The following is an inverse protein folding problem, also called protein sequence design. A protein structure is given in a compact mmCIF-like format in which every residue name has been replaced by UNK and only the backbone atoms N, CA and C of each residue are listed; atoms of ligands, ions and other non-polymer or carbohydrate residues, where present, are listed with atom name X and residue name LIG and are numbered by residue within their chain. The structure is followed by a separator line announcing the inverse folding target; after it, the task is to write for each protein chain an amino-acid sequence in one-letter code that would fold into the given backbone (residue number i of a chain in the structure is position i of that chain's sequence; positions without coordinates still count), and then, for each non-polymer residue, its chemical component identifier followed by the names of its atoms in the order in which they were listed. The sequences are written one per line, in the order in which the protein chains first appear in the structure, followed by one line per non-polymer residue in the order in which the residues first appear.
data_IF_444137851453
#
_entry.id   IF_444137851453
#
_cell.length_a   1.000
_cell.length_b   1.000
_cell.length_c   1.000
_cell.angle_alpha   90.00
_cell.angle_beta   90.00
_cell.angle_gamma   90.00
#
_symmetry.space_group_name_H-M   'P 1'
#
loop_
_entity.id
_entity.type
_entity.pdbx_description
1 polymer ?
#
# COMPACT_ATOMS: atom_id res chain seq x y z
N UNK A 1 6.54 -20.73 44.37
CA UNK A 1 6.10 -21.04 43.28
C UNK A 1 5.00 -20.68 42.68
N UNK A 2 4.94 -19.09 41.82
CA UNK A 2 4.30 -18.32 40.82
C UNK A 2 3.92 -18.72 39.91
N UNK A 3 2.70 -19.88 39.61
CA UNK A 3 2.35 -19.80 38.26
C UNK A 3 1.60 -18.31 37.67
N UNK A 4 2.74 -17.42 36.79
CA UNK A 4 2.05 -16.58 35.93
C UNK A 4 1.76 -17.64 34.72
N UNK A 5 0.22 -17.75 34.96
CA UNK A 5 -0.49 -17.96 33.86
C UNK A 5 -0.48 -17.10 32.26
N UNK A 6 0.34 -17.33 31.74
CA UNK A 6 0.23 -16.71 29.92
C UNK A 6 -0.96 -16.12 29.60
N UNK A 7 -1.47 -15.23 30.11
CA UNK A 7 -2.66 -14.83 29.52
C UNK A 7 -2.30 -14.48 28.14
N UNK A 8 -2.76 -15.78 27.15
CA UNK A 8 -2.82 -15.76 25.84
C UNK A 8 -3.90 -13.96 25.25
N UNK A 9 -3.43 -12.99 25.34
CA UNK A 9 -3.90 -11.87 24.73
C UNK A 9 -4.48 -12.36 23.13
N UNK A 10 -5.64 -12.49 23.12
CA UNK A 10 -6.52 -12.90 21.80
C UNK A 10 -6.19 -11.37 21.00
N UNK A 11 -4.95 -11.47 20.16
CA UNK A 11 -4.93 -9.68 19.31
C UNK A 11 -5.62 -9.28 18.94
N UNK A 12 -6.63 -8.06 18.83
CA UNK A 12 -7.85 -7.30 18.50
C UNK A 12 -7.75 -7.73 17.00
N UNK A 13 -6.26 -6.84 16.43
CA UNK A 13 -5.85 -7.04 14.95
C UNK A 13 -5.37 -8.39 15.12
N UNK A 14 -5.53 -8.99 13.82
CA UNK A 14 -5.52 -10.54 13.31
C UNK A 14 -5.19 -10.19 11.85
N UNK A 15 -4.36 -11.10 11.54
CA UNK A 15 -3.66 -11.60 10.35
C UNK A 15 -4.71 -11.78 9.42
N UNK A 16 -5.28 -11.60 8.35
CA UNK A 16 -6.42 -11.92 7.60
C UNK A 16 -6.32 -13.37 6.81
N UNK A 17 -7.14 -13.93 6.53
CA UNK A 17 -6.66 -15.32 6.10
C UNK A 17 -6.59 -15.83 4.51
N UNK A 18 -5.41 -15.85 3.95
CA UNK A 18 -5.08 -15.74 2.72
C UNK A 18 -5.59 -17.64 2.26
N UNK A 19 -6.55 -17.54 1.11
CA UNK A 19 -6.60 -18.76 0.48
C UNK A 19 -5.30 -19.56 -0.38
N UNK A 20 -5.20 -20.42 0.36
CA UNK A 20 -3.98 -21.39 0.19
C UNK A 20 -3.00 -20.95 0.61
N UNK A 21 -3.07 -20.69 2.00
CA UNK A 21 -1.89 -20.23 2.83
C UNK A 21 -1.08 -21.37 3.27
N UNK A 22 -0.95 -22.73 3.03
CA UNK A 22 -0.07 -23.60 3.41
C UNK A 22 0.19 -23.98 2.08
N UNK A 23 -0.11 -23.87 1.15
CA UNK A 23 0.32 -24.48 -0.15
C UNK A 23 1.76 -23.13 -0.46
N UNK A 24 1.10 -21.62 -0.11
CA UNK A 24 2.18 -20.71 -0.51
C UNK A 24 3.29 -20.71 1.12
N UNK A 25 3.13 -21.55 1.67
CA UNK A 25 4.21 -21.25 2.82
C UNK A 25 5.25 -22.68 2.28
N UNK A 26 4.88 -23.18 1.80
CA UNK A 26 5.53 -24.61 0.89
C UNK A 26 6.68 -24.21 -0.28
N UNK A 27 5.72 -23.53 -1.12
CA UNK A 27 6.28 -22.89 -2.24
C UNK A 27 6.23 -21.24 -2.72
N UNK A 28 6.11 -20.61 -2.10
CA UNK A 28 6.03 -19.12 -2.34
C UNK A 28 5.26 -18.82 -3.41
N UNK A 29 5.00 -17.28 -3.99
CA UNK A 29 4.39 -17.53 -4.86
C UNK A 29 5.05 -17.44 -6.18
N UNK A 30 4.31 -18.27 -6.92
CA UNK A 30 5.32 -18.38 -8.67
C UNK A 30 5.54 -17.42 -9.14
N UNK A 31 6.84 -17.26 -9.54
CA UNK A 31 7.43 -16.75 -10.47
C UNK A 31 8.21 -15.16 -9.86
N UNK A 32 7.27 -15.08 -8.41
CA UNK A 32 7.57 -13.98 -7.87
C UNK A 32 8.58 -14.03 -6.88
N UNK A 33 7.90 -14.75 -5.58
CA UNK A 33 8.86 -15.04 -4.65
C UNK A 33 9.08 -16.32 -3.82
N UNK A 34 10.28 -16.64 -3.34
CA UNK A 34 10.21 -17.62 -2.54
C UNK A 34 9.14 -17.70 -1.76
N UNK A 35 9.30 -18.89 -0.78
CA UNK A 35 8.59 -19.75 0.11
C UNK A 35 8.79 -18.60 1.57
N UNK A 36 10.54 -18.30 1.73
CA UNK A 36 10.94 -17.96 2.71
C UNK A 36 10.48 -16.68 2.82
N UNK A 37 10.75 -15.89 1.38
CA UNK A 37 10.72 -14.66 1.13
C UNK A 37 8.84 -14.16 2.06
N UNK A 38 8.29 -14.60 1.18
CA UNK A 38 6.70 -15.14 1.20
C UNK A 38 6.33 -15.00 2.61
N UNK A 39 7.20 -16.06 3.63
CA UNK A 39 6.72 -16.23 4.77
C UNK A 39 7.48 -14.45 5.97
N UNK A 40 8.48 -14.36 5.77
CA UNK A 40 9.23 -12.78 5.93
C UNK A 40 8.16 -11.52 5.54
N UNK A 41 7.93 -11.59 4.28
CA UNK A 41 7.28 -10.59 4.30
C UNK A 41 5.59 -10.72 4.59
N UNK A 42 4.66 -11.74 4.68
CA UNK A 42 3.53 -11.88 4.64
C UNK A 42 3.44 -12.51 6.46
N UNK A 43 4.01 -13.63 6.53
CA UNK A 43 3.66 -14.29 7.86
C UNK A 43 4.15 -13.10 9.05
N UNK A 44 5.50 -13.55 8.99
CA UNK A 44 6.24 -12.18 10.12
C UNK A 44 6.17 -11.11 9.82
N UNK A 45 6.09 -10.53 9.31
CA UNK A 45 5.63 -9.03 8.96
C UNK A 45 3.92 -8.56 9.60
N UNK A 46 3.43 -9.29 8.64
CA UNK A 46 1.89 -8.98 9.17
C UNK A 46 1.06 -9.11 10.66
N UNK A 47 2.18 -10.23 11.18
CA UNK A 47 1.98 -11.04 12.77
C UNK A 47 2.45 -9.56 13.62
N UNK A 48 3.91 -9.36 13.35
CA UNK A 48 4.56 -8.53 13.89
C UNK A 48 3.64 -6.85 14.19
N UNK A 49 3.34 -6.26 13.00
CA UNK A 49 2.15 -5.39 12.80
C UNK A 49 1.24 -5.52 13.20
N UNK A 50 0.76 -6.38 13.19
CA UNK A 50 -1.16 -6.89 13.78
C UNK A 50 -0.85 -6.62 15.85
N UNK A 51 0.18 -7.46 16.04
CA UNK A 51 0.94 -7.41 17.39
C UNK A 51 0.87 -5.67 18.22
N UNK A 52 1.95 -5.29 17.02
CA UNK A 52 2.10 -3.48 17.64
C UNK A 52 0.81 -2.98 17.81
N UNK A 53 -0.02 -2.57 16.50
CA UNK A 53 -0.84 -2.05 16.00
C UNK A 53 -1.95 -2.81 17.32
N UNK A 54 -2.41 -3.61 17.70
CA UNK A 54 -3.30 -4.30 18.81
C UNK A 54 -2.91 -3.43 20.69
N UNK A 55 -1.47 -3.59 20.50
CA UNK A 55 -0.18 -2.58 21.70
C UNK A 55 -0.94 -1.13 21.79
N UNK A 56 -0.77 -0.60 20.37
CA UNK A 56 -0.92 0.85 19.98
C UNK A 56 -2.36 1.42 20.17
N UNK A 57 -2.91 0.56 20.05
CA UNK A 57 -4.70 0.94 19.97
C UNK A 57 -5.57 0.62 21.23
N UNK A 58 -4.70 -0.36 22.42
CA UNK A 58 -5.25 -0.92 23.05
C UNK A 58 -6.40 0.24 24.43
N UNK A 59 -7.39 -0.10 24.86
CA UNK A 59 -8.12 1.03 25.83
C UNK A 59 -8.61 2.03 24.98
N UNK A 60 -8.15 2.42 23.60
CA UNK A 60 -8.19 3.64 22.84
C UNK A 60 -9.87 2.91 21.79
N UNK A 61 -10.21 4.45 21.38
CA UNK A 61 -11.54 3.72 20.62
C UNK A 61 -10.75 3.29 19.17
N UNK A 62 -9.76 4.00 18.98
CA UNK A 62 -8.86 2.80 17.06
C UNK A 62 -9.38 1.09 17.66
N UNK A 63 -9.49 0.98 18.81
CA UNK A 63 -9.50 -0.51 18.92
C UNK A 63 -10.60 -1.67 18.25
N UNK A 64 -11.49 -1.05 18.13
CA UNK A 64 -12.55 -1.64 17.29
C UNK A 64 -12.20 -1.51 15.60
N UNK A 65 -11.41 -0.42 15.25
CA UNK A 65 -11.33 -0.29 13.49
C UNK A 65 -10.71 -1.35 12.96
N UNK A 66 -10.47 -1.17 11.88
CA UNK A 66 -10.05 -1.74 11.01
C UNK A 66 -9.07 -1.03 10.35
N UNK A 67 -7.73 -1.40 10.32
CA UNK A 67 -6.78 -0.87 9.40
C UNK A 67 -6.67 0.24 8.61
N UNK A 68 -7.68 -0.14 7.43
CA UNK A 68 -8.26 0.80 6.41
C UNK A 68 -8.52 2.01 7.46
N UNK A 69 -9.64 2.23 8.12
CA UNK A 69 -10.35 3.23 9.12
C UNK A 69 -9.14 3.88 9.64
N UNK A 70 -8.79 2.57 10.59
CA UNK A 70 -7.20 3.61 11.14
C UNK A 70 -6.52 4.22 10.38
N UNK A 71 -5.81 4.68 8.92
CA UNK A 71 -5.30 4.96 8.49
C UNK A 71 -6.22 6.32 7.76
N UNK A 72 -7.32 6.49 7.81
CA UNK A 72 -8.30 7.47 7.26
C UNK A 72 -8.39 8.42 8.86
N UNK A 73 -8.69 7.86 9.56
CA UNK A 73 -8.74 8.31 10.82
C UNK A 73 -7.63 9.16 11.63
N UNK A 74 -6.74 8.85 11.37
CA UNK A 74 -5.36 9.12 12.19
C UNK A 74 -4.51 9.94 11.68
N UNK A 75 -4.78 9.92 9.97
CA UNK A 75 -4.11 10.60 9.11
C UNK A 75 -3.61 12.25 9.33
N UNK A 76 -4.55 12.84 9.62
CA UNK A 76 -4.32 14.32 10.09
C UNK A 76 -3.86 14.72 11.75
N UNK A 77 -3.72 13.45 12.48
CA UNK A 77 -3.57 13.44 13.81
C UNK A 77 -1.84 13.30 14.22
N UNK A 78 -1.29 14.27 14.33
CA UNK A 78 0.49 14.02 14.23
C UNK A 78 0.28 13.09 15.58
N UNK A 79 -0.21 13.31 17.18
CA UNK A 79 -0.06 12.59 17.85
C UNK A 79 -0.38 10.78 18.01
N UNK A 80 -0.95 10.48 16.71
CA UNK A 80 -1.07 8.86 16.19
C UNK A 80 -0.45 8.97 15.20
N UNK A 81 0.34 9.12 14.92
CA UNK A 81 1.58 8.86 13.68
C UNK A 81 2.21 7.47 13.69
N UNK A 82 2.04 6.67 15.16
CA UNK A 82 2.35 5.19 15.23
C UNK A 82 1.00 4.50 14.87
N UNK A 83 0.10 5.23 15.40
CA UNK A 83 -1.20 4.29 14.76
C UNK A 83 -1.19 3.67 13.52
N UNK A 84 -0.68 5.18 12.73
CA UNK A 84 -0.85 5.31 11.15
C UNK A 84 -0.27 4.37 10.66
N UNK A 85 0.96 4.76 10.95
CA UNK A 85 2.07 4.27 10.20
C UNK A 85 1.90 2.06 10.30
N UNK A 86 1.23 1.63 11.73
CA UNK A 86 0.99 0.75 11.61
C UNK A 86 -0.49 0.24 10.54
N UNK A 87 -0.96 0.96 10.63
CA UNK A 87 -2.35 0.44 10.00
C UNK A 87 -2.07 0.84 8.73
N UNK A 88 -0.87 1.82 8.12
CA UNK A 88 -0.76 2.00 6.83
C UNK A 88 -0.04 1.03 6.18
N UNK A 89 1.09 0.12 7.24
CA UNK A 89 2.05 -0.99 6.34
C UNK A 89 1.51 -2.03 6.50
N UNK A 90 0.04 -2.68 7.34
CA UNK A 90 -0.86 -3.39 7.60
C UNK A 90 -1.62 -3.63 6.21
N UNK A 91 -2.32 -2.51 6.17
CA UNK A 91 -2.77 -2.56 4.71
C UNK A 91 -2.61 -2.15 3.44
N UNK A 92 -1.31 -1.73 3.26
CA UNK A 92 -0.67 -1.58 2.24
C UNK A 92 0.17 -3.32 1.95
N UNK A 93 0.80 -3.96 2.92
CA UNK A 93 1.03 -5.13 2.85
C UNK A 93 -0.23 -6.40 2.56
N UNK A 94 -1.50 -6.41 2.94
CA UNK A 94 -2.74 -6.92 2.59
C UNK A 94 -2.77 -6.65 1.15
N UNK A 95 -3.31 -5.31 0.42
CA UNK A 95 -3.60 -5.21 -0.81
C UNK A 95 -1.98 -5.77 -2.06
N UNK A 96 -0.84 -5.50 -1.34
CA UNK A 96 -0.09 -6.36 -2.59
C UNK A 96 0.04 -7.74 -2.14
N UNK A 97 -0.24 -8.48 -1.58
CA UNK A 97 -0.28 -9.59 -1.55
C UNK A 97 -1.44 -10.36 -1.97
N UNK A 98 -2.87 -9.49 -2.08
CA UNK A 98 -3.68 -9.63 -2.78
C UNK A 98 -3.79 -9.41 -4.58
N UNK A 99 -2.41 -8.41 -4.97
CA UNK A 99 -2.19 -8.26 -6.05
C UNK A 99 -1.52 -9.74 -6.89
N UNK A 100 -0.87 -10.52 -5.94
CA UNK A 100 0.32 -11.32 -6.72
C UNK A 100 0.18 -12.64 -6.07
N UNK A 101 -1.25 -12.89 -5.73
CA UNK A 101 -1.81 -14.40 -4.90
C UNK A 101 -1.85 -14.99 -6.44
N UNK A 102 -1.66 -16.16 -6.44
CA UNK A 102 -1.90 -17.06 -7.89
C UNK A 102 -3.58 -17.46 -8.11
N UNK A 103 -4.03 -17.21 -8.97
CA UNK A 103 -5.34 -17.84 -8.99
C UNK A 103 -5.28 -18.90 -9.96
N UNK A 104 -6.10 -19.93 -9.57
CA UNK A 104 -6.50 -21.37 -10.20
C UNK A 104 -6.19 -20.99 -12.28
N UNK A 105 -7.63 -20.26 -12.31
CA UNK A 105 -7.43 -19.62 -14.05
C UNK A 105 -6.24 -18.09 -14.11
N UNK A 106 -5.45 -18.15 -15.20
CA UNK A 106 -5.10 -16.96 -15.68
C UNK A 106 -5.84 -16.24 -15.74
N UNK A 107 -5.69 -14.77 -15.33
CA UNK A 107 -6.30 -13.81 -14.68
C UNK A 107 -5.79 -12.48 -16.47
N UNK A 108 -6.73 -11.72 -16.49
CA UNK A 108 -6.53 -10.69 -18.06
C UNK A 108 -6.73 -9.45 -17.14
N UNK A 109 -5.95 -8.42 -17.24
CA UNK A 109 -6.74 -6.99 -17.60
C UNK A 109 -7.90 -7.17 -18.25
N UNK A 110 -8.87 -6.04 -17.46
CA UNK A 110 -10.38 -5.65 -18.29
C UNK A 110 -9.84 -5.02 -19.60
N UNK A 111 -11.29 -5.25 -20.25
CA UNK A 111 -11.29 -4.03 -21.19
C UNK A 111 -11.31 -2.78 -21.04
N UNK A 112 -12.11 -2.60 -20.32
CA UNK A 112 -12.16 -1.26 -19.48
C UNK A 112 -10.72 -0.45 -18.98
N UNK A 113 -10.11 -1.54 -18.36
CA UNK A 113 -9.03 -0.90 -18.07
C UNK A 113 -7.83 -0.84 -19.24
N UNK A 114 -7.72 -1.81 -20.44
CA UNK A 114 -7.23 -1.13 -21.08
C UNK A 114 -7.34 0.11 -22.18
N UNK A 115 -8.65 0.23 -22.37
CA UNK A 115 -9.33 1.67 -22.61
C UNK A 115 -8.82 2.89 -22.27
N UNK A 116 -8.88 2.71 -20.95
CA UNK A 116 -8.62 3.69 -19.96
C UNK A 116 -6.93 3.82 -20.43
N UNK A 117 -5.90 2.88 -19.88
CA UNK A 117 -4.56 3.03 -20.22
C UNK A 117 -4.05 3.57 -21.78
N UNK A 118 -4.51 2.99 -22.56
CA UNK A 118 -4.62 3.85 -24.22
C UNK A 118 -5.00 5.33 -24.53
N UNK A 119 -6.43 5.60 -23.73
CA UNK A 119 -7.01 6.72 -23.97
C UNK A 119 -6.28 8.20 -23.06
N UNK A 120 -5.64 7.58 -22.13
CA UNK A 120 -4.96 8.26 -21.06
C UNK A 120 -3.29 8.63 -21.26
N UNK A 121 -2.83 7.30 -21.67
CA UNK A 121 -1.55 7.45 -21.34
C UNK A 121 -0.96 7.18 -23.38
N UNK A 122 -1.57 6.58 -24.04
CA UNK A 122 -1.62 6.47 -25.29
C UNK A 122 -0.34 4.99 -25.39
N UNK A 123 -0.70 4.46 -24.56
CA UNK A 123 0.75 3.12 -24.50
C UNK A 123 -0.12 1.92 -24.13
N UNK A 124 0.45 0.58 -24.25
CA UNK A 124 0.23 -0.32 -24.13
C UNK A 124 0.46 -1.54 -22.84
N UNK A 125 -0.56 -1.91 -22.03
CA UNK A 125 -0.06 -2.54 -20.72
C UNK A 125 1.32 -2.95 -20.22
N UNK A 126 2.08 -3.23 -21.73
CA UNK A 126 3.96 -3.94 -21.51
C UNK A 126 4.24 -2.49 -21.84
N UNK A 127 4.28 -1.69 -22.10
CA UNK A 127 4.92 -0.52 -22.30
C UNK A 127 4.90 0.72 -20.87
N UNK A 128 3.32 0.46 -20.21
CA UNK A 128 3.23 0.79 -18.59
C UNK A 128 4.15 0.22 -17.63
N UNK A 129 4.20 -1.01 -17.60
CA UNK A 129 4.92 -1.56 -17.02
C UNK A 129 6.18 -1.31 -16.94
N UNK A 130 6.46 -0.84 -17.87
CA UNK A 130 8.69 -0.22 -17.92
C UNK A 130 8.31 1.38 -17.22
N UNK A 131 6.93 1.66 -17.56
CA UNK A 131 6.78 3.24 -16.56
C UNK A 131 6.67 3.10 -14.92
N UNK A 132 6.26 2.07 -14.67
CA UNK A 132 5.57 1.77 -13.42
C UNK A 132 7.40 1.61 -12.95
N UNK A 133 8.04 0.53 -13.27
CA UNK A 133 9.53 0.16 -13.13
C UNK A 133 10.24 1.34 -12.92
N UNK A 134 10.35 2.06 -13.62
CA UNK A 134 11.18 3.25 -13.76
C UNK A 134 10.65 4.15 -12.57
N UNK A 135 9.45 4.12 -11.84
CA UNK A 135 9.04 5.08 -11.02
C UNK A 135 9.15 4.60 -10.15
N UNK A 136 9.31 3.27 -9.86
CA UNK A 136 10.13 2.29 -8.75
C UNK A 136 11.61 2.83 -8.62
N UNK A 137 12.11 2.40 -9.65
CA UNK A 137 13.79 3.04 -9.52
C UNK A 137 13.95 4.43 -9.17
N UNK A 138 13.36 5.64 -9.92
CA UNK A 138 13.78 6.92 -9.66
C UNK A 138 13.46 7.51 -8.45
N UNK A 139 12.05 7.37 -8.35
CA UNK A 139 10.84 7.97 -7.14
C UNK A 139 11.46 7.39 -6.03
N UNK A 140 11.66 6.25 -5.47
CA UNK A 140 11.76 5.51 -4.22
C UNK A 140 13.20 5.06 -4.40
N UNK A 141 14.21 6.07 -3.34
CA UNK A 141 15.47 5.85 -3.15
C UNK A 141 15.69 4.98 -2.06
N UNK A 142 14.70 4.38 -1.18
CA UNK A 142 14.60 3.48 0.38
C UNK A 142 13.45 2.45 -0.01
N UNK A 143 13.19 2.60 0.86
CA UNK A 143 11.58 1.81 1.58
C UNK A 143 10.68 2.48 0.90
N UNK A 144 9.48 1.98 0.45
CA UNK A 144 7.99 2.30 0.16
C UNK A 144 7.27 1.90 -0.79
N UNK A 145 6.31 2.16 -1.67
CA UNK A 145 5.29 1.31 -2.04
C UNK A 145 5.49 2.44 -3.34
N UNK A 146 4.92 1.31 -4.64
CA UNK A 146 4.60 2.13 -6.01
C UNK A 146 2.90 0.92 -5.58
N UNK A 147 2.14 2.38 -6.15
CA UNK A 147 0.33 2.23 -6.41
C UNK A 147 0.42 2.52 -7.94
N UNK A 148 -0.18 1.60 -8.60
CA UNK A 148 -1.24 2.28 -9.28
C UNK A 148 -2.49 2.72 -8.65
N UNK A 149 -2.73 3.88 -8.71
CA UNK A 149 -4.25 4.72 -8.61
C UNK A 149 -5.62 5.29 -9.53
N UNK A 150 -6.52 5.00 -8.88
CA UNK A 150 -7.41 5.88 -9.85
C UNK A 150 -8.08 6.59 -9.15
N UNK A 151 -8.46 7.92 -9.53
CA UNK A 151 -9.20 9.30 -9.02
C UNK A 151 -10.46 9.48 -9.07
N UNK A 152 -11.00 10.07 -8.67
CA UNK A 152 -12.62 10.46 -8.83
C UNK A 152 -13.23 10.66 -10.28
N UNK A 153 -11.73 11.22 -10.78
CA UNK A 153 -12.27 11.85 -12.46
C UNK A 153 -12.01 10.26 -12.84
N UNK A 154 -12.06 9.23 -12.53
CA UNK A 154 -11.88 7.68 -13.00
C UNK A 154 -10.46 7.86 -14.03
N UNK A 155 -9.42 8.64 -13.97
CA UNK A 155 -7.99 8.05 -14.45
C UNK A 155 -7.31 7.29 -13.59
N UNK A 156 -6.21 6.94 -14.44
CA UNK A 156 -5.11 6.52 -13.83
C UNK A 156 -4.29 7.21 -13.18
N UNK A 157 -3.05 6.95 -11.83
CA UNK A 157 -1.99 7.31 -11.52
C UNK A 157 -1.25 6.84 -11.01
N UNK A 158 -0.03 6.96 -11.49
CA UNK A 158 1.50 6.37 -10.93
C UNK A 158 1.27 6.77 -9.84
N UNK A 159 1.72 6.02 -8.68
CA UNK A 159 1.64 6.84 -7.32
C UNK A 159 3.02 6.35 -6.61
N UNK A 160 3.80 6.63 -6.23
CA UNK A 160 4.98 6.40 -5.51
C UNK A 160 4.93 6.48 -3.96
N UNK A 161 5.09 6.15 -2.86
CA UNK A 161 5.32 6.67 -1.60
C UNK A 161 6.27 6.06 -0.83
N UNK A 162 6.78 6.45 -0.11
CA UNK A 162 7.86 6.28 0.71
C UNK A 162 8.15 5.42 2.42
N UNK A 163 8.38 4.95 2.34
CA UNK A 163 8.10 3.83 4.11
C UNK A 163 6.81 3.40 4.09
N UNK A 164 5.77 3.91 4.99
CA UNK A 164 4.30 3.47 5.22
C UNK A 164 3.34 4.71 4.94
N UNK A 165 4.15 5.45 3.64
CA UNK A 165 2.98 6.29 3.35
C UNK A 165 1.86 4.96 2.68
N UNK A 166 0.78 5.99 2.23
CA UNK A 166 -0.65 5.17 2.00
C UNK A 166 -1.18 6.05 0.57
N UNK A 167 -1.87 5.22 -0.23
CA UNK A 167 -2.42 5.82 -1.75
C UNK A 167 -3.66 6.21 -1.77
N UNK A 168 -4.24 6.61 -0.41
CA UNK A 168 -5.07 7.66 -0.14
C UNK A 168 -4.68 8.93 -0.31
N UNK A 169 -5.74 9.96 -1.21
CA UNK A 169 -5.18 11.21 -1.17
C UNK A 169 -5.79 12.02 0.08
N UNK A 170 -7.03 11.76 0.31
CA UNK A 170 -7.23 12.18 2.35
C UNK A 170 -6.65 11.90 3.00
N UNK A 171 -5.64 11.04 3.42
CA UNK A 171 -4.61 10.97 4.18
C UNK A 171 -3.08 11.32 3.77
N UNK A 172 -3.16 11.13 2.71
CA UNK A 172 -1.67 11.95 2.12
C UNK A 172 -1.63 13.39 2.34
N UNK A 173 -2.82 13.91 2.02
CA UNK A 173 -2.71 15.52 1.82
C UNK A 173 -2.92 16.10 3.70
N UNK A 174 -1.73 15.44 4.61
CA UNK A 174 -1.80 16.03 5.45
C UNK A 174 -1.00 17.79 5.71
N UNK A 175 -1.26 18.20 6.66
CA UNK A 175 -0.77 19.67 7.13
C UNK A 175 0.64 19.34 7.47
N UNK A 176 1.68 20.12 6.79
CA UNK A 176 3.16 20.16 6.81
C UNK A 176 3.41 20.63 8.15
N UNK A 177 4.24 19.81 8.87
CA UNK A 177 4.64 20.21 9.95
C UNK A 177 4.97 21.56 10.71
N UNK A 178 4.05 21.95 11.12
CA UNK A 178 4.22 23.53 11.92
C UNK A 178 5.30 23.54 12.68
N UNK A 179 5.90 22.78 13.02
CA UNK A 179 6.83 22.47 14.40
C UNK A 179 8.16 22.98 13.93
N UNK A 180 8.50 23.11 12.48
CA UNK A 180 9.18 23.47 12.15
C UNK A 180 9.52 25.12 11.69
N UNK A 181 10.47 25.48 12.21
CA UNK A 181 10.90 26.99 11.53
C UNK A 181 10.40 27.26 10.40
N UNK A 182 9.64 28.44 9.68
CA UNK A 182 9.21 28.18 8.44
C UNK A 182 9.76 29.40 7.95
N UNK A 183 10.84 29.76 7.00
CA UNK A 183 10.93 30.77 5.74
C UNK A 183 9.56 31.57 5.70
N UNK A 184 10.36 32.94 4.72
CA UNK A 184 9.31 33.82 4.73
C UNK A 184 8.63 33.06 3.62
N UNK A 185 9.46 32.99 2.56
CA UNK A 185 9.49 32.09 1.29
C UNK A 185 8.18 31.05 1.30
N UNK A 186 8.71 29.62 2.76
CA UNK A 186 8.06 28.61 2.62
C UNK A 186 6.15 29.38 3.21
N UNK A 187 6.08 30.17 3.69
CA UNK A 187 4.86 30.84 4.30
C UNK A 187 4.42 31.43 2.93
N UNK A 188 4.50 31.77 2.01
CA UNK A 188 4.12 32.30 0.65
C UNK A 188 3.80 31.62 -0.03
N UNK A 189 4.20 30.22 -0.05
CA UNK A 189 3.97 29.06 -0.52
C UNK A 189 2.67 28.10 -0.14
N UNK A 190 2.81 28.23 1.03
CA UNK A 190 1.89 27.59 2.24
C UNK A 190 0.39 28.60 2.25
N UNK A 191 0.53 30.07 2.36
CA UNK A 191 -0.93 30.68 1.84
C UNK A 191 -1.39 30.45 0.32
N UNK A 192 -0.47 30.77 -0.86
CA UNK A 192 -0.65 30.35 -2.20
C UNK A 192 -1.44 28.77 -2.39
N UNK A 193 -0.52 27.81 -1.28
CA UNK A 193 -1.10 26.49 -1.93
C UNK A 193 -2.72 25.95 -0.58
N UNK A 194 -2.87 26.95 0.26
CA UNK A 194 -3.97 26.90 1.22
C UNK A 194 -4.98 27.31 0.28
N UNK A 195 -4.79 28.60 -0.28
CA UNK A 195 -5.69 29.47 -0.94
C UNK A 195 -6.55 28.40 -2.32
N UNK A 196 -5.36 27.90 -2.66
CA UNK A 196 -5.76 27.14 -4.15
C UNK A 196 -6.64 25.93 -3.55
N UNK A 197 -5.94 24.97 -2.39
CA UNK A 197 -7.13 24.28 -1.90
C UNK A 197 -8.35 24.39 -1.72
N UNK A 198 -8.42 25.91 -1.23
CA UNK A 198 -9.92 26.42 -0.45
C UNK A 198 -10.78 26.87 -1.88
N UNK A 199 -10.03 27.37 -2.93
CA UNK A 199 -10.63 26.85 -3.76
C UNK A 199 -10.58 25.74 -4.82
N UNK A 200 -10.57 24.69 -4.35
CA UNK A 200 -10.75 23.54 -5.17
C UNK A 200 -11.76 22.72 -3.59
N UNK A 201 -12.45 23.80 -2.65
CA UNK A 201 -12.49 22.73 -1.69
C UNK A 201 -14.13 21.71 -1.98
N UNK A 202 -14.78 22.31 -2.80
CA UNK A 202 -15.81 21.03 -3.50
C UNK A 202 -15.09 19.90 -4.19
N UNK A 203 -13.94 19.82 -4.66
CA UNK A 203 -13.85 18.37 -4.82
C UNK A 203 -13.18 17.72 -4.11
N UNK A 204 -13.79 16.51 -3.75
CA UNK A 204 -13.70 15.77 -3.16
C UNK A 204 -12.41 14.71 -3.84
N UNK A 205 -11.13 15.28 -3.99
CA UNK A 205 -10.49 14.52 -4.84
C UNK A 205 -10.01 13.11 -3.59
N UNK A 206 -10.61 11.97 -4.05
CA UNK A 206 -9.68 10.48 -3.90
C UNK A 206 -9.36 9.84 -4.44
N UNK A 207 -8.31 8.64 -4.16
CA UNK A 207 -7.86 7.90 -5.06
C UNK A 207 -7.71 6.90 -4.51
N UNK A 208 -8.22 5.70 -5.47
CA UNK A 208 -8.57 4.05 -4.80
C UNK A 208 -7.04 3.60 -5.42
N UNK A 209 -6.49 2.31 -4.22
CA UNK A 209 -5.30 1.73 -5.07
C UNK A 209 -5.91 0.45 -5.90
N UNK A 210 -5.28 0.26 -7.14
CA UNK A 210 -5.94 -0.73 -8.48
C UNK A 210 -4.98 -1.51 -8.23
N UNK A 211 -3.56 -1.74 -8.01
CA UNK A 211 -2.18 -2.28 -7.70
C UNK A 211 -1.54 -1.40 -6.70
N UNK A 212 -0.95 -2.66 -5.86
CA UNK A 212 -0.14 -2.72 -5.05
C UNK A 212 1.34 -3.19 -5.17
N UNK A 213 2.24 -2.62 -5.11
CA UNK A 213 4.02 -3.29 -4.89
C UNK A 213 4.68 -2.65 -3.78
N UNK A 214 5.24 -3.80 -2.84
CA UNK A 214 5.93 -2.98 -1.90
C UNK A 214 7.28 -3.38 -2.53
N UNK A 215 8.39 -2.05 -2.27
CA UNK A 215 9.48 -1.51 -2.26
C UNK A 215 10.44 -2.39 -1.32
N UNK A 216 9.72 -2.88 -0.28
CA UNK A 216 10.66 -2.91 0.67
C UNK A 216 11.83 -3.86 0.83
N UNK A 217 12.91 -3.89 1.63
CA UNK A 217 14.05 -5.00 1.59
C UNK A 217 13.43 -6.50 1.49
N UNK A 218 12.64 -6.48 2.76
CA UNK A 218 12.66 -7.79 3.50
C UNK A 218 11.19 -8.66 1.87
N UNK A 219 10.81 -7.81 1.22
CA UNK A 219 9.79 -8.21 -0.10
C UNK A 219 10.67 -8.80 -1.20
N UNK A 220 11.98 -8.22 -1.73
CA UNK A 220 12.86 -9.03 -2.89
C UNK A 220 14.14 -8.93 -2.33
N UNK A 221 15.00 -8.60 -1.57
CA UNK A 221 16.42 -8.56 -1.17
C UNK A 221 16.76 -10.13 -1.14
N UNK A 222 15.91 -11.47 -0.39
CA UNK A 222 16.27 -12.69 -0.63
C UNK A 222 16.55 -12.98 -1.79
N UNK A 223 15.64 -12.97 -2.79
CA UNK A 223 15.59 -13.79 -3.98
C UNK A 223 16.03 -12.86 -5.42
N UNK A 224 16.04 -11.61 -5.26
CA UNK A 224 16.70 -10.82 -6.26
C UNK A 224 18.19 -10.02 -5.86
N UNK A 225 18.15 -9.76 -4.98
CA UNK A 225 19.62 -9.02 -4.23
C UNK A 225 19.54 -7.71 -4.48
N UNK A 226 20.30 -6.23 -3.93
CA UNK A 226 20.20 -5.54 -3.92
C UNK A 226 19.97 -4.99 -4.99
N UNK A 227 20.49 -5.44 -6.03
CA UNK A 227 20.17 -4.65 -7.61
C UNK A 227 19.14 -5.53 -8.58
N UNK A 228 18.05 -5.98 -7.88
CA UNK A 228 17.31 -7.03 -8.40
C UNK A 228 15.95 -6.23 -8.32
N UNK A 229 15.66 -5.16 -7.56
CA UNK A 229 14.54 -4.18 -7.68
C UNK A 229 13.76 -4.30 -8.51
N UNK A 230 14.02 -3.80 -10.12
CA UNK A 230 13.55 -3.60 -11.36
C UNK A 230 12.92 -5.23 -11.50
N UNK A 231 14.00 -5.92 -11.60
CA UNK A 231 13.53 -7.18 -12.22
C UNK A 231 12.22 -8.02 -10.82
N UNK A 232 12.37 -7.38 -9.93
CA UNK A 232 11.21 -7.91 -9.15
C UNK A 232 10.06 -7.34 -9.39
N UNK A 233 10.19 -6.25 -9.08
CA UNK A 233 8.47 -5.15 -9.68
C UNK A 233 8.62 -5.72 -10.96
N UNK A 234 8.77 -5.88 -12.06
CA UNK A 234 8.70 -6.69 -13.51
C UNK A 234 7.66 -7.78 -13.02
N UNK A 235 8.22 -8.58 -12.55
CA UNK A 235 7.66 -10.03 -12.06
C UNK A 235 6.28 -9.80 -11.42
N UNK A 236 6.52 -8.67 -10.20
CA UNK A 236 4.92 -8.62 -9.84
C UNK A 236 3.69 -8.03 -10.78
N UNK A 237 4.85 -7.18 -11.56
CA UNK A 237 3.28 -6.99 -12.66
C UNK A 237 2.91 -7.80 -14.25
N UNK A 238 3.95 -8.33 -14.03
CA UNK A 238 3.90 -9.85 -15.07
C UNK A 238 2.97 -11.06 -14.49
N UNK A 239 2.81 -11.03 -12.98
CA UNK A 239 2.14 -11.84 -12.34
C UNK A 239 0.71 -11.59 -11.49
N UNK A 240 0.71 -10.41 -12.37
CA UNK A 240 -0.70 -9.78 -11.45
C UNK A 240 -2.11 -10.58 -11.12
N UNK A 241 -2.96 -10.73 -10.41
CA UNK A 241 -4.13 -11.53 -9.89
C UNK A 241 -5.36 -10.12 -10.70
N UNK A 242 -5.38 -10.50 -11.79
CA UNK A 242 -6.33 -9.07 -12.60
C UNK A 242 -7.64 -9.15 -11.70
N UNK A 243 -7.92 -10.81 -11.38
CA UNK A 243 -9.50 -10.49 -10.90
C UNK A 243 -9.54 -9.51 -8.99
N UNK A 244 -8.44 -9.29 -8.63
CA UNK A 244 -8.47 -8.22 -7.60
C UNK A 244 -8.34 -7.02 -8.04
N UNK A 245 -7.69 -7.00 -9.29
CA UNK A 245 -7.31 -5.29 -10.25
C UNK A 245 -8.81 -4.85 -10.29
N UNK A 246 -9.64 -5.31 -11.59
CA UNK A 246 -10.51 -5.44 -12.33
C UNK A 246 -11.81 -5.48 -11.17
N UNK A 247 -11.63 -6.25 -9.64
CA UNK A 247 -13.08 -5.86 -8.73
C UNK A 247 -12.76 -4.58 -8.19
N UNK A 248 -11.25 -4.31 -7.82
CA UNK A 248 -11.21 -2.65 -7.49
C UNK A 248 -11.84 -1.69 -8.59
N UNK A 249 -11.14 -1.83 -9.84
CA UNK A 249 -11.67 -1.08 -10.65
C UNK A 249 -13.12 -0.70 -10.65
N UNK A 250 -13.69 -1.73 -10.64
CA UNK A 250 -15.74 -1.46 -10.53
C UNK A 250 -16.26 -1.82 -8.96
N UNK A 251 -15.12 -1.61 -8.17
CA UNK A 251 -16.40 -1.59 -7.13
C UNK A 251 -16.55 -0.32 -6.35
N UNK A 252 -16.55 1.01 -7.41
CA UNK A 252 -17.12 2.56 -6.97
C UNK A 252 -18.39 2.66 -7.88
N UNK A 253 -19.18 1.70 -7.63
CA UNK A 253 -20.50 1.88 -7.73
C UNK A 253 -21.41 1.87 -6.36
#
# INVERSE_FOLDING_TARGET
MSMFGRQLFRGIHTVPKIPGISQLLDSGIPHVMSANTFKTCWVDQQQLLCDKLTLASAGTAAESYLPFHLVLHTAKKSYQTNIFNLASALHNNHLFIENILPMEQVTHPSREFLQKLESQYSMTWDAFKDEMVRHAEEDVLGQGWLFLVENDAKELHILTVQNNGTPYYFARNQSFDLNSALSLEEMEQFVTMRDLLAANADVKDWTMPLIAISLWDHSYLNDYGIKGRSTYVRKCLDNLNWSAVNNRLFSTQ
#
